data_IF_953868162479
#
_entry.id   IF_953868162479
#
_cell.length_a   1.000
_cell.length_b   1.000
_cell.length_c   1.000
_cell.angle_alpha   90.00
_cell.angle_beta   90.00
_cell.angle_gamma   90.00
#
_symmetry.space_group_name_H-M   'P 1'
#
loop_
_entity.id
_entity.type
_entity.pdbx_description
1 polymer ?
#
# COMPACT_ATOMS: atom_id res chain seq x y z
N UNK A 1 6.34 8.12 -27.78
CA UNK A 1 6.88 6.79 -26.80
C UNK A 1 7.49 7.84 -25.98
N UNK A 2 7.88 7.17 -24.57
CA UNK A 2 8.35 8.11 -23.63
C UNK A 2 9.90 8.29 -24.36
N UNK A 3 10.50 9.00 -23.27
CA UNK A 3 12.18 9.49 -23.58
C UNK A 3 12.46 9.18 -22.58
N UNK A 4 13.74 8.73 -21.95
CA UNK A 4 14.63 8.26 -20.47
C UNK A 4 15.99 8.63 -21.08
N UNK A 5 16.20 9.64 -20.30
CA UNK A 5 17.92 10.07 -20.50
C UNK A 5 18.46 10.21 -19.25
N UNK A 6 19.85 9.70 -19.11
CA UNK A 6 20.70 10.00 -17.87
C UNK A 6 20.84 11.64 -17.25
N UNK A 7 20.47 11.74 -16.23
CA UNK A 7 20.58 13.02 -15.34
C UNK A 7 21.56 12.93 -14.53
N UNK A 8 22.92 12.65 -13.99
CA UNK A 8 23.11 12.12 -12.93
C UNK A 8 23.23 10.91 -12.17
N UNK A 9 23.07 11.10 -11.25
CA UNK A 9 22.41 9.93 -10.13
C UNK A 9 21.23 9.62 -10.74
N UNK A 10 20.46 9.69 -11.29
CA UNK A 10 18.90 9.49 -11.63
C UNK A 10 18.80 9.78 -13.38
N UNK A 11 17.61 9.23 -13.27
CA UNK A 11 16.96 9.83 -15.04
C UNK A 11 15.91 10.12 -14.94
N UNK A 12 16.04 10.95 -16.37
CA UNK A 12 14.85 12.23 -16.98
C UNK A 12 14.28 11.54 -17.92
N UNK A 13 12.76 11.34 -16.97
CA UNK A 13 11.96 10.56 -17.90
C UNK A 13 10.35 11.43 -18.82
N UNK A 14 10.49 12.08 -20.30
CA UNK A 14 9.89 12.92 -20.46
C UNK A 14 8.41 12.14 -21.68
N UNK A 15 7.04 12.25 -21.40
CA UNK A 15 6.24 11.96 -22.57
C UNK A 15 5.25 12.99 -22.41
N UNK A 16 4.44 13.12 -23.80
CA UNK A 16 3.48 13.61 -23.41
C UNK A 16 2.04 12.76 -24.19
N UNK A 17 1.02 13.17 -23.96
CA UNK A 17 -0.34 12.23 -24.69
C UNK A 17 -1.20 13.73 -25.51
N UNK A 18 -2.19 12.65 -25.95
CA UNK A 18 -2.68 13.41 -26.91
C UNK A 18 -4.28 14.27 -26.73
N UNK A 19 -4.33 13.37 -25.46
CA UNK A 19 -5.93 14.01 -24.24
C UNK A 19 -5.61 13.19 -23.10
N UNK A 20 -6.48 14.50 -22.19
CA UNK A 20 -6.57 14.21 -20.41
C UNK A 20 -7.23 12.68 -20.38
N UNK A 21 -6.45 12.07 -19.58
CA UNK A 21 -6.65 10.55 -19.43
C UNK A 21 -5.54 9.76 -17.84
N UNK A 22 -6.27 8.60 -17.83
CA UNK A 22 -5.39 8.30 -16.56
C UNK A 22 -4.19 7.75 -16.86
N UNK A 23 -2.90 8.13 -16.37
CA UNK A 23 -1.82 7.59 -16.59
C UNK A 23 -1.05 6.55 -15.23
N UNK A 24 -0.16 5.93 -15.82
CA UNK A 24 0.57 5.17 -14.81
C UNK A 24 1.80 5.08 -15.66
N UNK A 25 3.40 5.35 -14.71
CA UNK A 25 4.38 5.05 -14.78
C UNK A 25 5.02 4.50 -14.18
N UNK A 26 5.64 3.28 -14.79
CA UNK A 26 6.46 2.43 -14.41
C UNK A 26 7.98 2.24 -14.46
N UNK A 27 8.88 1.85 -13.75
CA UNK A 27 9.99 1.19 -14.52
C UNK A 27 10.00 -0.14 -14.21
N UNK A 28 10.58 -0.49 -15.31
CA UNK A 28 10.75 -2.30 -15.51
C UNK A 28 12.02 -3.04 -15.68
N UNK A 29 12.04 -3.49 -14.76
CA UNK A 29 13.87 -4.49 -15.39
C UNK A 29 13.57 -5.57 -16.20
N UNK A 30 14.37 -5.39 -17.46
CA UNK A 30 14.35 -6.62 -18.64
C UNK A 30 15.08 -7.75 -17.94
N UNK A 31 14.54 -8.77 -18.28
CA UNK A 31 15.36 -9.79 -17.54
C UNK A 31 16.55 -10.33 -19.19
N UNK A 32 17.76 -10.34 -18.70
CA UNK A 32 18.60 -10.98 -19.61
C UNK A 32 18.48 -11.99 -20.29
N UNK A 33 17.41 -13.24 -19.46
CA UNK A 33 17.34 -14.27 -20.08
C UNK A 33 16.19 -14.45 -21.45
N UNK A 34 15.77 -13.15 -21.54
CA UNK A 34 14.38 -13.49 -21.98
C UNK A 34 13.07 -13.45 -21.38
N UNK A 35 12.95 -13.42 -20.01
CA UNK A 35 11.86 -13.74 -19.61
C UNK A 35 10.82 -12.62 -19.37
N UNK A 36 9.35 -12.04 -18.36
CA UNK A 36 8.95 -11.08 -18.32
C UNK A 36 9.15 -9.97 -17.73
N UNK A 37 9.40 -8.98 -17.99
CA UNK A 37 10.09 -7.57 -17.87
C UNK A 37 8.64 -7.92 -16.27
N UNK A 38 9.49 -7.41 -15.10
CA UNK A 38 8.93 -7.35 -14.04
C UNK A 38 9.13 -5.72 -13.53
N UNK A 39 8.12 -5.09 -12.75
CA UNK A 39 7.76 -4.11 -12.22
C UNK A 39 8.99 -3.89 -11.02
N UNK A 40 9.63 -2.95 -11.07
CA UNK A 40 10.76 -2.57 -9.99
C UNK A 40 10.60 -1.22 -9.31
N UNK A 41 9.77 -0.42 -9.81
CA UNK A 41 8.86 0.98 -9.38
C UNK A 41 8.08 1.09 -9.99
N UNK A 42 6.79 1.43 -8.91
CA UNK A 42 5.45 2.44 -9.67
C UNK A 42 5.97 3.82 -9.29
N UNK A 43 6.36 4.56 -10.47
CA UNK A 43 7.26 5.42 -10.07
C UNK A 43 5.62 7.10 -9.81
N UNK A 44 4.58 6.74 -10.97
CA UNK A 44 3.39 7.55 -10.65
C UNK A 44 2.27 7.54 -11.29
N UNK A 45 1.11 7.91 -10.61
CA UNK A 45 -0.40 7.18 -11.18
C UNK A 45 -1.41 8.34 -11.21
N UNK A 46 -2.06 9.18 -11.62
CA UNK A 46 -3.05 9.84 -11.65
C UNK A 46 -3.44 10.22 -12.86
N UNK A 47 -4.69 11.06 -13.11
CA UNK A 47 -5.31 11.76 -14.29
C UNK A 47 -4.41 12.54 -14.58
N UNK A 48 -4.16 13.13 -16.30
CA UNK A 48 -3.47 13.60 -16.48
C UNK A 48 -4.63 15.14 -17.00
N UNK A 49 -4.12 16.25 -17.38
CA UNK A 49 -5.30 17.43 -17.21
C UNK A 49 -4.36 18.41 -16.62
N UNK A 50 -5.35 19.60 -16.62
CA UNK A 50 -5.23 20.72 -15.83
C UNK A 50 -4.94 20.46 -14.31
N UNK A 51 -5.94 19.83 -13.61
CA UNK A 51 -5.83 19.28 -12.22
C UNK A 51 -4.77 18.23 -12.27
N UNK A 52 -4.11 17.32 -12.88
CA UNK A 52 -2.92 16.54 -12.79
C UNK A 52 -2.60 16.92 -10.72
N UNK A 53 -2.81 15.76 -10.56
CA UNK A 53 -2.38 15.77 -8.93
C UNK A 53 -0.65 15.28 -8.67
N UNK A 54 -0.22 15.93 -7.67
CA UNK A 54 1.92 16.03 -7.89
C UNK A 54 1.79 14.61 -7.32
N UNK A 55 3.39 14.15 -8.13
CA UNK A 55 4.06 14.92 -8.86
C UNK A 55 4.05 14.92 -10.20
N UNK A 56 2.55 14.70 -10.71
CA UNK A 56 2.75 15.21 -12.04
C UNK A 56 2.03 16.62 -12.14
N UNK A 57 3.13 16.91 -13.39
CA UNK A 57 2.29 18.34 -13.83
C UNK A 57 1.12 18.58 -13.94
N UNK A 58 0.77 19.87 -14.49
CA UNK A 58 -0.88 20.63 -14.83
C UNK A 58 -0.11 19.98 -16.76
N UNK A 59 -1.13 19.40 -17.56
CA UNK A 59 -1.15 19.57 -18.56
C UNK A 59 -0.84 18.23 -19.36
N UNK A 60 -0.39 18.02 -20.34
CA UNK A 60 -0.54 16.55 -20.90
C UNK A 60 0.73 15.96 -21.58
N UNK A 61 1.93 17.45 -21.33
CA UNK A 61 3.52 17.06 -20.94
C UNK A 61 4.29 16.81 -19.72
N UNK A 62 4.46 15.50 -19.10
CA UNK A 62 5.64 15.42 -18.07
C UNK A 62 6.98 14.94 -18.67
N UNK A 63 7.20 15.65 -17.07
CA UNK A 63 8.67 15.01 -16.72
C UNK A 63 8.99 14.95 -15.61
N UNK A 64 9.32 13.36 -15.45
CA UNK A 64 9.25 12.83 -14.22
C UNK A 64 10.99 12.43 -14.03
N UNK A 65 11.47 12.46 -12.60
CA UNK A 65 12.67 11.90 -11.79
C UNK A 65 12.40 10.72 -11.40
N UNK A 66 13.15 9.57 -11.81
CA UNK A 66 13.19 8.23 -11.15
C UNK A 66 15.01 7.99 -10.74
N UNK A 67 15.05 8.15 -9.20
CA UNK A 67 16.03 7.84 -8.74
C UNK A 67 17.03 6.61 -8.57
N UNK A 68 16.93 5.99 -9.10
CA UNK A 68 17.24 4.43 -9.68
C UNK A 68 17.17 3.29 -8.43
N UNK A 69 15.88 4.10 -7.57
CA UNK A 69 15.52 2.72 -6.75
C UNK A 69 14.11 1.95 -7.01
N UNK A 70 13.99 1.26 -6.75
CA UNK A 70 12.90 0.75 -6.56
C UNK A 70 11.91 0.87 -5.35
N UNK A 71 10.59 0.36 -5.40
CA UNK A 71 9.22 0.64 -4.41
C UNK A 71 9.77 0.90 -2.87
N UNK A 72 10.55 -0.44 -2.71
CA UNK A 72 10.60 0.09 -1.32
C UNK A 72 11.76 0.73 -0.62
N UNK A 73 12.16 1.83 -1.39
CA UNK A 73 13.44 3.13 -1.93
C UNK A 73 14.95 1.93 -1.52
N UNK A 74 14.73 1.51 -1.77
CA UNK A 74 16.60 0.40 -2.47
C UNK A 74 16.98 0.81 -3.57
N UNK A 75 18.19 1.06 -3.85
CA UNK A 75 19.33 0.64 -4.98
C UNK A 75 18.66 -0.36 -6.07
N UNK A 76 18.22 0.15 -6.46
CA UNK A 76 18.19 -1.20 -8.66
C UNK A 76 19.75 -1.36 -8.91
N UNK A 77 19.63 -3.10 -8.81
CA UNK A 77 20.97 -3.29 -9.38
C UNK A 77 21.29 -2.80 -10.81
N UNK A 78 22.41 -3.05 -10.86
CA UNK A 78 23.07 -2.61 -12.21
C UNK A 78 21.72 -3.70 -13.26
N UNK A 79 22.04 -2.93 -14.53
CA UNK A 79 20.75 -3.75 -15.89
C UNK A 79 20.57 -2.90 -16.51
N UNK A 80 19.24 -3.53 -17.46
CA UNK A 80 18.99 -2.82 -18.20
C UNK A 80 17.53 -2.81 -18.16
N UNK A 81 16.85 -1.48 -17.95
CA UNK A 81 15.37 -1.29 -17.62
C UNK A 81 14.69 -0.06 -18.51
N UNK A 82 13.59 -0.37 -18.33
CA UNK A 82 12.51 0.55 -19.76
C UNK A 82 11.45 0.94 -18.85
N UNK A 83 11.26 2.30 -19.40
CA UNK A 83 9.81 3.10 -18.66
C UNK A 83 9.17 2.95 -19.56
N UNK A 84 7.48 2.28 -18.81
CA UNK A 84 6.51 1.74 -19.27
C UNK A 84 5.46 3.00 -19.27
N UNK A 85 4.95 3.67 -19.80
CA UNK A 85 3.63 4.47 -19.85
C UNK A 85 2.55 3.76 -20.33
N UNK A 86 1.54 3.62 -19.52
CA UNK A 86 0.13 2.94 -19.20
C UNK A 86 -0.54 4.11 -19.55
N UNK A 87 -1.16 4.64 -20.46
CA UNK A 87 -2.76 5.44 -20.39
C UNK A 87 -3.98 4.83 -20.79
N UNK A 88 -5.05 5.64 -20.52
CA UNK A 88 -6.49 5.29 -20.36
C UNK A 88 -6.75 3.51 -19.68
N UNK A 89 -5.97 3.88 -18.66
CA UNK A 89 -6.42 2.83 -17.61
C UNK A 89 -8.17 2.20 -17.33
N UNK A 90 -8.12 1.04 -17.37
CA UNK A 90 -9.06 0.19 -17.40
C UNK A 90 -8.98 -0.92 -16.01
N UNK A 91 -9.82 -0.45 -15.19
CA UNK A 91 -9.49 -1.81 -14.40
C UNK A 91 -10.50 -2.66 -13.93
N UNK A 92 -9.54 -3.96 -13.64
CA UNK A 92 -10.52 -5.18 -13.84
C UNK A 92 -10.56 -5.69 -12.08
N UNK A 93 -11.48 -5.93 -11.59
CA UNK A 93 -11.71 -7.07 -10.82
C UNK A 93 -10.91 -8.14 -10.55
N UNK A 94 -9.60 -8.35 -9.61
CA UNK A 94 -8.77 -9.93 -10.30
C UNK A 94 -9.24 -10.84 -9.20
N UNK A 95 -9.56 -10.27 -8.12
CA UNK A 95 -10.02 -11.00 -6.69
C UNK A 95 -10.46 -10.48 -5.87
N UNK A 96 -10.94 -11.09 -5.13
CA UNK A 96 -11.52 -9.89 -3.50
C UNK A 96 -10.19 -10.81 -2.57
N UNK A 97 -9.48 -9.87 -1.91
CA UNK A 97 -8.21 -10.02 -0.88
C UNK A 97 -8.57 -10.92 0.65
N UNK A 98 -10.15 -10.81 0.71
CA UNK A 98 -10.94 -11.25 1.87
C UNK A 98 -12.05 -11.59 1.71
N UNK A 99 -12.72 -12.75 1.92
CA UNK A 99 -13.66 -13.44 2.09
C UNK A 99 -14.84 -12.85 2.85
N UNK A 100 -15.42 -12.41 2.64
CA UNK A 100 -16.55 -11.41 3.26
C UNK A 100 -17.22 -12.01 4.39
N UNK A 101 -17.13 -13.43 4.52
CA UNK A 101 -17.93 -14.58 5.16
C UNK A 101 -17.69 -15.37 6.34
N UNK A 102 -16.33 -15.58 6.34
CA UNK A 102 -16.11 -16.12 7.19
C UNK A 102 -14.53 -16.10 7.84
N UNK A 103 -14.29 -16.11 8.96
CA UNK A 103 -13.02 -16.18 9.74
C UNK A 103 -12.82 -14.35 10.80
N UNK A 104 -11.42 -14.92 11.73
CA UNK A 104 -11.25 -13.71 12.41
C UNK A 104 -10.46 -12.20 11.84
N UNK A 105 -10.35 -12.61 10.33
CA UNK A 105 -10.13 -11.38 9.41
C UNK A 105 -10.53 -10.44 9.03
N UNK A 106 -12.29 -11.15 9.15
CA UNK A 106 -13.18 -10.38 8.17
C UNK A 106 -13.16 -8.48 8.82
N UNK A 107 -13.07 -8.17 7.44
CA UNK A 107 -12.95 -6.27 7.41
C UNK A 107 -14.57 -6.05 7.42
N UNK A 108 -14.98 -5.60 8.09
CA UNK A 108 -16.31 -4.92 8.04
C UNK A 108 -16.31 -3.83 7.37
N UNK A 109 -15.92 -2.75 7.98
CA UNK A 109 -15.74 -1.34 7.56
C UNK A 109 -14.27 -0.98 7.66
N UNK A 110 -13.59 -0.52 6.22
CA UNK A 110 -12.41 -0.24 6.34
C UNK A 110 -12.48 1.70 6.86
N UNK A 111 -11.89 1.96 7.90
CA UNK A 111 -11.70 3.31 8.17
C UNK A 111 -9.91 4.22 8.06
N UNK A 112 -9.31 3.27 7.55
CA UNK A 112 -7.84 3.48 7.10
C UNK A 112 -6.96 2.74 6.28
N UNK A 113 -6.33 3.41 5.55
CA UNK A 113 -5.33 1.95 5.26
C UNK A 113 -3.75 3.20 5.06
N UNK A 114 -2.71 2.54 5.41
CA UNK A 114 -1.69 2.80 4.96
C UNK A 114 -0.53 1.89 4.47
N UNK A 115 0.54 2.58 3.53
CA UNK A 115 1.17 1.41 2.99
C UNK A 115 2.35 1.81 3.94
N UNK A 116 3.39 0.93 4.18
CA UNK A 116 4.54 0.74 4.99
C UNK A 116 5.77 1.05 3.62
N UNK A 117 7.14 1.69 4.15
CA UNK A 117 8.21 1.59 3.48
C UNK A 117 8.26 0.30 3.49
N UNK A 118 8.26 -0.75 3.48
CA UNK A 118 8.54 -2.39 3.48
C UNK A 118 7.48 -3.17 2.73
N UNK A 119 6.27 -2.26 1.92
CA UNK A 119 5.64 -2.81 1.20
C UNK A 119 4.67 -3.37 2.54
N UNK A 120 4.82 -3.16 3.22
CA UNK A 120 3.27 -4.10 3.95
C UNK A 120 1.89 -2.80 3.85
N UNK A 121 0.70 -3.24 4.08
CA UNK A 121 -0.51 -2.60 4.27
C UNK A 121 -1.38 -2.69 5.49
N UNK A 122 -1.25 -1.86 5.69
CA UNK A 122 -2.06 -1.52 7.07
C UNK A 122 -3.50 -1.46 7.07
N UNK A 123 -4.01 -2.19 7.46
CA UNK A 123 -5.68 -1.89 7.26
C UNK A 123 -6.17 -1.46 8.63
N UNK A 124 -7.09 -0.58 9.25
CA UNK A 124 -7.78 -0.43 10.07
C UNK A 124 -9.04 -0.56 9.93
N UNK A 125 -9.59 -1.32 10.42
CA UNK A 125 -11.71 -1.23 10.10
C UNK A 125 -12.07 -1.49 11.71
N UNK A 126 -13.37 -1.42 11.22
CA UNK A 126 -14.36 -1.53 12.53
C UNK A 126 -15.09 -2.76 12.81
N UNK A 127 -14.67 -3.53 13.57
CA UNK A 127 -15.73 -4.74 14.21
C UNK A 127 -16.99 -4.35 14.27
N UNK A 128 -18.07 -4.88 13.31
CA UNK A 128 -18.97 -4.45 13.72
C UNK A 128 -19.25 -5.82 14.87
N UNK A 129 -19.99 -5.58 15.98
CA UNK A 129 -20.50 -6.16 17.56
C UNK A 129 -21.86 -5.31 17.27
N UNK A 130 -23.15 -6.55 17.40
CA UNK A 130 -24.56 -6.12 17.74
C UNK A 130 -24.78 -4.91 18.93
N UNK A 131 -23.72 -4.83 19.74
CA UNK A 131 -23.83 -3.45 20.68
C UNK A 131 -23.34 -2.95 20.25
N UNK A 132 -23.84 -0.95 20.26
CA UNK A 132 -23.50 0.25 20.36
C UNK A 132 -21.69 0.49 20.60
N UNK A 133 -21.04 -0.69 20.36
CA UNK A 133 -19.77 -0.51 20.26
C UNK A 133 -18.78 -1.15 19.54
N UNK A 134 -18.02 -0.07 18.47
CA UNK A 134 -17.37 -0.20 17.51
C UNK A 134 -15.98 -0.59 18.05
N UNK A 135 -15.45 -1.96 18.26
CA UNK A 135 -14.04 -2.46 18.33
C UNK A 135 -13.25 -1.88 17.16
N UNK A 136 -12.11 -1.12 17.09
CA UNK A 136 -11.49 -1.13 15.92
C UNK A 136 -10.32 -2.13 15.65
N UNK A 137 -9.49 -2.82 14.58
CA UNK A 137 -8.70 -3.54 14.64
C UNK A 137 -7.70 -3.16 13.53
N UNK A 138 -6.15 -3.51 13.30
CA UNK A 138 -5.27 -3.19 12.83
C UNK A 138 -4.67 -4.08 12.27
N UNK A 139 -5.24 -4.94 10.71
CA UNK A 139 -4.32 -6.15 10.31
C UNK A 139 -3.78 -5.49 9.58
N UNK A 140 -1.96 -6.20 9.20
CA UNK A 140 -1.05 -6.18 8.08
C UNK A 140 -1.35 -7.03 7.25
N UNK A 141 -1.42 -6.45 6.14
CA UNK A 141 -1.04 -7.57 4.76
C UNK A 141 0.06 -7.50 4.24
N UNK A 142 0.82 -8.40 3.45
CA UNK A 142 1.91 -8.03 2.12
C UNK A 142 1.14 -7.38 1.08
N UNK A 143 2.09 -6.86 0.31
CA UNK A 143 1.28 -5.86 -0.92
C UNK A 143 0.64 -6.50 -1.73
N UNK A 144 0.64 -8.14 -1.74
CA UNK A 144 -0.04 -8.91 -2.76
C UNK A 144 -1.51 -9.67 -2.04
N UNK A 145 -1.86 -8.60 -0.89
CA UNK A 145 -2.92 -8.97 -0.37
C UNK A 145 -3.02 -9.78 0.54
N UNK A 146 -2.06 -11.06 1.21
CA UNK A 146 -2.06 -11.72 1.83
C UNK A 146 -2.04 -11.34 3.43
N UNK A 147 -3.10 -11.76 4.18
CA UNK A 147 -2.90 -11.79 5.65
C UNK A 147 -1.42 -12.23 6.72
N UNK A 148 -0.71 -11.09 7.29
CA UNK A 148 0.68 -11.09 8.02
C UNK A 148 -0.02 -10.94 9.29
N UNK A 149 -0.48 -10.36 9.93
CA UNK A 149 -1.18 -10.32 11.23
C UNK A 149 -1.86 -9.80 11.75
N UNK A 150 -2.60 -9.32 12.91
CA UNK A 150 -3.18 -8.64 13.30
C UNK A 150 -2.00 -7.94 14.84
N UNK A 151 -2.30 -6.53 15.02
CA UNK A 151 -1.53 -5.23 15.61
C UNK A 151 -2.62 -5.26 16.65
N UNK A 152 -4.05 -4.72 16.49
CA UNK A 152 -4.47 -4.20 17.17
C UNK A 152 -6.47 -5.32 16.43
N UNK A 153 -6.37 -6.08 18.08
CA UNK A 153 -6.35 -6.43 19.00
C UNK A 153 -4.91 -6.45 19.02
N UNK A 154 -4.30 -6.55 20.45
CA UNK A 154 -2.79 -6.74 20.82
C UNK A 154 -2.87 -8.38 21.21
N UNK A 155 -1.99 -9.72 20.32
CA UNK A 155 -2.56 -10.90 20.81
C UNK A 155 -2.40 -10.87 23.00
N UNK A 156 -3.31 -12.13 22.82
CA UNK A 156 -3.37 -12.49 24.45
C UNK A 156 -1.91 -13.32 25.26
N UNK A 157 -1.02 -13.48 24.38
CA UNK A 157 0.44 -13.26 24.32
C UNK A 157 1.47 -12.52 24.87
N UNK A 158 1.25 -11.13 24.56
CA UNK A 158 1.45 -10.02 25.05
C UNK A 158 1.79 -9.89 26.33
N UNK A 159 2.87 -9.62 26.94
CA UNK A 159 2.85 -9.55 28.71
C UNK A 159 2.46 -8.32 28.75
N UNK A 160 1.77 -8.68 29.67
CA UNK A 160 0.82 -7.00 30.84
C UNK A 160 2.16 -6.14 30.99
N UNK A 161 3.33 -6.30 31.00
CA UNK A 161 4.26 -5.57 31.10
C UNK A 161 4.50 -4.11 30.01
N UNK A 162 4.31 -4.80 28.98
CA UNK A 162 4.38 -4.43 27.44
C UNK A 162 3.06 -3.73 26.91
N UNK A 163 2.12 -3.36 28.08
CA UNK A 163 0.36 -2.99 27.58
C UNK A 163 0.45 -1.84 28.48
N UNK A 164 1.49 -1.26 28.82
CA UNK A 164 1.46 0.12 29.78
C UNK A 164 0.46 0.79 29.05
N UNK A 165 0.18 1.54 27.93
CA UNK A 165 -0.09 2.58 27.22
C UNK A 165 -1.31 1.95 27.02
N UNK A 166 -2.28 0.77 26.94
CA UNK A 166 -3.18 0.06 27.00
C UNK A 166 -3.84 -0.47 27.91
N UNK A 167 -5.23 0.01 28.70
CA UNK A 167 -5.75 -0.33 29.81
C UNK A 167 -5.71 -1.79 29.60
N UNK A 168 -5.55 -2.81 30.73
CA UNK A 168 -6.64 -4.14 30.96
C UNK A 168 -6.88 -4.94 32.04
N UNK A 169 -7.36 -5.65 31.64
CA UNK A 169 -8.30 -6.43 32.74
C UNK A 169 -7.94 -7.66 33.03
N UNK A 170 -7.57 -8.37 33.88
CA UNK A 170 -6.98 -9.59 34.52
C UNK A 170 -8.12 -10.53 34.54
N UNK A 171 -8.72 -11.32 34.20
CA UNK A 171 -9.50 -12.24 34.20
C UNK A 171 -9.55 -13.65 35.59
N UNK A 172 -10.65 -13.95 35.68
CA UNK A 172 -10.34 -15.03 36.89
C UNK A 172 -9.42 -16.09 36.58
N UNK A 173 -9.33 -16.49 34.92
CA UNK A 173 -8.42 -17.59 34.78
C UNK A 173 -6.85 -16.65 34.76
N UNK A 174 -6.42 -15.48 35.70
CA UNK A 174 -5.48 -14.94 35.35
C UNK A 174 -4.29 -14.54 34.26
N UNK A 175 -5.13 -14.51 33.38
CA UNK A 175 -5.55 -14.20 31.35
C UNK A 175 -5.47 -12.41 31.88
N UNK A 176 -4.62 -11.67 30.82
CA UNK A 176 -4.91 -10.35 30.52
C UNK A 176 -5.49 -9.87 29.47
N UNK A 177 -6.45 -9.15 29.51
CA UNK A 177 -7.76 -8.92 28.81
C UNK A 177 -7.49 -7.83 28.22
N UNK A 178 -7.02 -7.16 26.95
CA UNK A 178 -6.85 -5.55 26.63
C UNK A 178 -8.60 -5.02 26.41
N UNK A 179 -8.25 -4.23 27.18
CA UNK A 179 -9.60 -2.98 27.24
C UNK A 179 -9.65 -2.63 25.54
N UNK A 180 -10.28 -2.90 25.36
CA UNK A 180 -10.97 -2.46 24.08
C UNK A 180 -11.36 -1.10 23.97
N UNK A 181 -12.13 -0.51 24.74
CA UNK A 181 -12.68 0.82 25.45
C UNK A 181 -12.44 1.21 26.43
N UNK A 182 -12.04 2.41 27.33
CA UNK A 182 -12.21 2.94 28.72
C UNK A 182 -13.84 3.51 29.07
N UNK A 183 -13.88 2.40 28.99
CA UNK A 183 -15.46 2.45 29.86
C UNK A 183 -15.43 2.46 31.50
N UNK A 184 -15.16 3.67 31.57
CA UNK A 184 -14.64 4.17 32.97
C UNK A 184 -16.59 4.00 33.55
N UNK A 185 -17.84 3.11 33.98
CA UNK A 185 -18.82 3.31 34.54
C UNK A 185 -18.62 4.07 35.87
#
# INVERSE_FOLDING_TARGET
PPQATPDGANVKISFALAAPTDVAVYIEKQDEAGGQPHVVRHLVAGLLGENAPPPLAPGLTQTLVWDRKDDAGQPVPPGKYRVRVSAGLTPRHAGTAFDEGSGPNTLTSVIGLAAGANGRVYVMSTRWQRAWWTATAIHVYTRDGNYEKTIKPMPSTVPPEKLDDIGAFKGPDGQMTPLVHRVLA
#
